data_IF_004680724719
#
_entry.id   IF_004680724719
#
_cell.length_a   1.000
_cell.length_b   1.000
_cell.length_c   1.000
_cell.angle_alpha   90.00
_cell.angle_beta   90.00
_cell.angle_gamma   90.00
#
_symmetry.space_group_name_H-M   'P 1'
#
loop_
_entity.id
_entity.type
_entity.pdbx_description
1 polymer ?
#
# COMPACT_ATOMS: atom_id res chain seq x y z
N UNK A 1 20.19 23.66 8.78
CA UNK A 1 20.23 22.81 7.78
C UNK A 1 20.91 23.04 6.47
N UNK A 2 20.58 23.54 5.71
CA UNK A 2 22.01 23.51 4.27
C UNK A 2 22.86 24.74 4.48
N UNK A 3 22.28 25.76 4.96
CA UNK A 3 23.10 26.83 5.34
C UNK A 3 24.24 26.55 6.23
N UNK A 4 23.56 26.06 7.16
CA UNK A 4 24.46 25.45 8.32
C UNK A 4 25.88 24.30 8.32
N UNK A 5 25.19 23.18 7.51
CA UNK A 5 25.96 22.06 7.15
C UNK A 5 27.48 22.85 6.33
N UNK A 6 27.03 24.09 5.33
CA UNK A 6 27.70 24.39 4.10
C UNK A 6 28.60 25.70 4.48
N UNK A 7 28.44 25.76 5.99
CA UNK A 7 29.09 26.88 6.77
C UNK A 7 28.95 28.35 5.74
N UNK A 8 27.13 28.61 5.07
CA UNK A 8 27.20 29.72 4.29
C UNK A 8 25.91 30.94 5.38
N UNK A 9 25.62 31.91 5.06
CA UNK A 9 24.80 33.01 5.90
C UNK A 9 23.24 32.31 4.92
N UNK A 10 22.42 31.94 6.13
CA UNK A 10 21.15 31.60 5.70
C UNK A 10 20.47 32.52 4.78
N UNK A 11 20.86 33.89 5.03
CA UNK A 11 20.29 34.64 3.89
C UNK A 11 20.62 34.57 2.51
N UNK A 12 22.07 34.89 2.56
CA UNK A 12 22.96 34.05 0.93
C UNK A 12 22.12 32.86 0.40
N UNK A 13 21.59 31.59 1.04
CA UNK A 13 20.54 30.58 0.64
C UNK A 13 19.50 30.95 0.38
N UNK A 14 18.50 32.00 1.03
CA UNK A 14 17.39 32.00 0.69
C UNK A 14 17.53 33.58 -0.45
N UNK A 15 18.63 34.11 -0.81
CA UNK A 15 18.10 35.38 -2.03
C UNK A 15 18.61 34.00 -3.44
N UNK A 16 19.91 33.15 -3.05
CA UNK A 16 19.56 31.80 -4.11
C UNK A 16 18.46 31.36 -4.54
N UNK A 17 17.70 30.68 -3.58
CA UNK A 17 16.35 30.31 -4.01
C UNK A 17 15.20 30.97 -4.17
N UNK A 18 14.99 32.47 -3.54
CA UNK A 18 14.61 33.28 -4.15
C UNK A 18 14.39 33.28 -5.79
N UNK A 19 15.88 33.77 -6.09
CA UNK A 19 16.52 34.16 -7.38
C UNK A 19 16.34 32.90 -8.30
N UNK A 20 15.98 31.70 -8.26
CA UNK A 20 15.82 30.72 -8.82
C UNK A 20 14.91 29.64 -8.79
N UNK A 21 13.81 30.89 -8.00
CA UNK A 21 12.14 30.05 -8.07
C UNK A 21 11.56 28.87 -8.85
N UNK A 22 11.53 29.77 -10.10
CA UNK A 22 11.35 28.70 -10.98
C UNK A 22 11.35 27.59 -11.49
N UNK A 23 12.88 27.37 -11.47
CA UNK A 23 13.49 25.99 -11.76
C UNK A 23 13.42 25.33 -10.50
N UNK A 24 13.12 25.72 -9.16
CA UNK A 24 12.88 25.03 -8.23
C UNK A 24 11.30 24.45 -8.25
N UNK A 25 10.34 25.23 -8.57
CA UNK A 25 8.88 25.08 -9.02
C UNK A 25 8.74 23.50 -9.98
N UNK A 26 9.99 23.62 -11.10
CA UNK A 26 9.73 22.99 -11.93
C UNK A 26 10.13 21.38 -11.14
N UNK A 27 10.75 21.38 -10.31
CA UNK A 27 11.02 19.65 -9.45
C UNK A 27 9.97 19.99 -8.48
N UNK A 28 8.85 20.49 -8.71
CA UNK A 28 7.95 20.26 -7.34
C UNK A 28 7.77 21.95 -6.55
N UNK A 29 6.51 21.60 -6.02
CA UNK A 29 5.78 22.38 -4.64
C UNK A 29 6.82 23.42 -3.75
N UNK A 30 7.44 24.53 -4.09
CA UNK A 30 8.14 25.21 -2.97
C UNK A 30 7.24 25.47 -2.19
N UNK A 31 7.55 24.74 -1.26
CA UNK A 31 6.79 25.42 0.30
C UNK A 31 7.36 26.24 1.29
N UNK A 32 6.95 26.77 2.10
CA UNK A 32 7.78 27.29 3.11
C UNK A 32 6.79 27.91 4.24
N UNK A 33 7.38 27.72 5.93
CA UNK A 33 7.09 28.28 6.89
C UNK A 33 7.67 29.15 7.31
N UNK A 34 6.65 30.65 7.79
CA UNK A 34 7.16 31.54 8.73
C UNK A 34 6.96 32.10 10.06
N UNK A 35 8.57 31.67 10.86
CA UNK A 35 8.09 31.43 12.20
C UNK A 35 8.32 33.19 12.67
N UNK A 36 7.31 32.84 13.64
CA UNK A 36 7.18 34.69 14.38
C UNK A 36 8.37 34.49 15.50
N UNK A 37 8.81 35.86 15.48
CA UNK A 37 9.69 35.91 17.04
C UNK A 37 8.98 35.33 17.91
N UNK A 38 10.08 34.72 19.18
CA UNK A 38 9.28 34.43 20.64
C UNK A 38 8.97 35.83 20.97
N UNK A 39 7.47 34.85 21.98
CA UNK A 39 6.81 36.45 22.61
C UNK A 39 7.76 37.16 23.38
N UNK A 40 7.87 37.88 23.72
CA UNK A 40 9.24 38.91 24.55
C UNK A 40 10.80 39.28 23.80
N UNK A 41 11.12 38.41 22.46
CA UNK A 41 11.82 39.20 21.79
C UNK A 41 11.85 40.50 21.69
N UNK A 42 13.01 41.65 22.12
CA UNK A 42 13.13 42.63 20.97
C UNK A 42 13.51 42.89 19.71
N UNK A 43 12.06 42.78 19.08
CA UNK A 43 11.75 43.57 17.74
C UNK A 43 12.78 42.21 16.77
N UNK A 44 12.16 41.05 16.46
CA UNK A 44 12.60 40.22 15.17
C UNK A 44 11.96 40.12 13.90
N UNK A 45 12.83 40.55 13.14
CA UNK A 45 11.76 40.23 11.95
C UNK A 45 11.59 38.90 11.77
N UNK A 46 10.40 38.66 10.79
CA UNK A 46 9.73 36.84 10.65
C UNK A 46 10.72 35.70 10.06
N UNK A 47 10.76 34.86 10.03
CA UNK A 47 12.26 33.94 9.33
C UNK A 47 11.47 32.91 8.22
N UNK A 48 11.88 33.29 7.28
CA UNK A 48 10.98 32.25 6.18
C UNK A 48 11.73 30.79 6.11
N UNK A 49 11.40 29.81 6.36
CA UNK A 49 12.03 28.16 6.59
C UNK A 49 11.91 27.95 5.10
N UNK A 50 12.49 27.73 4.32
CA UNK A 50 12.23 26.48 2.79
C UNK A 50 12.08 25.47 3.19
N UNK A 51 10.99 24.32 2.24
CA UNK A 51 11.29 23.27 2.91
C UNK A 51 11.03 22.84 1.48
N UNK A 52 12.61 21.96 0.99
CA UNK A 52 12.89 21.27 -0.27
C UNK A 52 12.98 19.65 -0.10
N UNK A 53 12.19 19.77 -1.78
CA UNK A 53 12.23 18.23 -1.77
C UNK A 53 13.24 17.89 -2.38
N UNK A 54 13.75 16.89 -2.20
CA UNK A 54 15.25 15.87 -2.83
C UNK A 54 16.04 16.56 -3.98
N UNK A 55 15.05 17.04 -5.06
CA UNK A 55 15.70 16.79 -6.50
C UNK A 55 15.53 18.80 -6.29
N UNK A 56 14.87 20.06 -5.35
CA UNK A 56 15.25 21.08 -5.53
C UNK A 56 16.15 21.11 -4.30
N UNK A 57 16.52 20.27 -3.19
CA UNK A 57 18.02 20.39 -2.36
C UNK A 57 19.09 19.88 -3.48
N UNK A 58 19.08 19.19 -4.15
CA UNK A 58 20.02 19.00 -5.34
C UNK A 58 20.39 19.73 -6.20
N UNK A 59 19.31 20.38 -6.63
CA UNK A 59 19.24 21.95 -7.68
C UNK A 59 20.12 22.85 -6.82
N UNK A 60 19.60 23.33 -5.61
CA UNK A 60 20.37 24.07 -4.70
C UNK A 60 21.84 24.49 -4.59
N UNK A 61 22.14 22.62 -4.43
CA UNK A 61 23.68 22.39 -4.12
C UNK A 61 24.12 22.47 -4.94
N UNK A 62 24.20 22.45 -6.82
CA UNK A 62 24.98 22.30 -7.85
C UNK A 62 25.54 24.35 -7.94
N UNK A 63 24.36 25.11 -7.28
CA UNK A 63 24.88 26.72 -7.29
C UNK A 63 25.32 27.42 -6.46
N UNK A 64 25.89 26.18 -5.10
CA UNK A 64 26.90 26.37 -3.87
C UNK A 64 28.35 26.32 -4.05
N UNK A 65 29.01 27.33 -4.41
CA UNK A 65 30.11 27.52 -4.67
C UNK A 65 31.44 26.19 -4.00
N UNK A 66 32.21 26.02 -4.96
CA UNK A 66 32.67 24.50 -4.18
C UNK A 66 33.86 24.39 -3.12
N UNK A 67 34.17 25.70 -1.92
CA UNK A 67 34.45 25.37 -1.04
C UNK A 67 34.79 24.07 0.06
N UNK A 68 35.75 23.73 0.69
CA UNK A 68 36.23 22.58 1.13
C UNK A 68 34.76 22.28 2.17
N UNK A 69 33.93 23.11 3.22
CA UNK A 69 32.85 22.69 3.73
C UNK A 69 31.52 22.33 2.70
N UNK A 70 31.45 23.00 1.98
CA UNK A 70 30.74 22.52 0.77
C UNK A 70 30.69 21.28 0.12
N UNK A 71 32.07 21.13 -0.28
CA UNK A 71 32.52 19.64 -0.71
C UNK A 71 32.10 18.73 0.43
N UNK A 72 32.20 19.08 1.65
CA UNK A 72 32.17 17.66 2.32
C UNK A 72 30.25 17.31 2.33
N UNK A 73 29.83 18.38 2.56
CA UNK A 73 28.46 18.55 2.89
C UNK A 73 28.04 17.64 1.58
N UNK A 74 28.21 18.30 0.06
CA UNK A 74 28.00 17.31 -0.82
C UNK A 74 28.29 16.03 -0.74
N UNK A 75 29.18 15.34 -0.40
CA UNK A 75 29.55 13.88 -0.36
C UNK A 75 28.76 13.42 0.78
N UNK A 76 28.64 13.78 1.64
CA UNK A 76 27.53 13.93 2.90
C UNK A 76 26.12 13.27 2.25
N UNK A 77 25.38 14.29 1.58
CA UNK A 77 24.60 14.49 1.46
C UNK A 77 23.95 13.62 0.24
N UNK A 78 24.62 13.16 -0.63
CA UNK A 78 24.47 12.06 -2.04
C UNK A 78 24.39 10.92 -0.75
N UNK A 79 25.84 10.47 -0.06
CA UNK A 79 25.40 9.54 0.74
C UNK A 79 24.54 8.75 1.12
N UNK A 80 23.73 9.83 2.31
CA UNK A 80 22.62 9.84 2.97
C UNK A 80 21.56 9.35 1.90
N UNK A 81 21.16 10.14 0.49
CA UNK A 81 20.43 10.27 0.10
C UNK A 81 20.14 8.55 -1.04
N UNK A 82 21.67 8.23 -1.41
CA UNK A 82 21.40 6.43 -1.79
C UNK A 82 21.24 5.77 -0.77
N UNK A 83 21.34 6.08 0.38
CA UNK A 83 21.17 5.39 1.73
C UNK A 83 19.46 5.26 1.94
N UNK A 84 19.21 6.16 1.86
CA UNK A 84 17.41 6.59 1.89
C UNK A 84 16.57 5.82 0.68
N UNK A 85 17.59 5.97 -0.10
CA UNK A 85 16.91 5.55 -2.08
C UNK A 85 17.10 3.84 -1.50
N UNK A 86 17.54 3.28 -0.75
CA UNK A 86 18.39 1.62 -0.78
C UNK A 86 17.38 1.41 0.02
N UNK A 87 16.91 1.88 1.40
CA UNK A 87 15.89 1.57 2.46
C UNK A 87 14.64 1.56 1.55
N UNK A 88 14.32 3.08 1.24
CA UNK A 88 13.07 2.52 0.49
C UNK A 88 12.74 1.40 -0.36
N UNK A 89 13.62 1.27 -1.50
CA UNK A 89 13.83 -0.07 -2.33
C UNK A 89 13.55 -1.41 -1.18
N UNK A 90 14.83 -1.83 -0.69
CA UNK A 90 14.01 -2.53 0.05
C UNK A 90 13.21 -2.83 0.96
N UNK A 91 12.07 -1.67 1.59
CA UNK A 91 10.93 -1.51 2.10
C UNK A 91 10.17 -1.92 0.83
N UNK A 92 10.00 -1.54 -0.34
CA UNK A 92 9.33 -1.91 -1.47
C UNK A 92 9.39 -3.45 -1.83
N UNK A 93 10.41 -4.03 -1.92
CA UNK A 93 10.54 -5.43 -2.27
C UNK A 93 10.48 -5.85 -0.95
N UNK A 94 10.22 -5.58 0.46
CA UNK A 94 9.96 -6.78 1.42
C UNK A 94 8.23 -6.62 1.32
N UNK A 95 7.67 -5.00 1.27
CA UNK A 95 6.13 -5.26 1.23
C UNK A 95 5.69 -5.87 -0.42
N UNK A 96 6.53 -5.81 -1.25
CA UNK A 96 6.34 -6.85 -2.48
C UNK A 96 6.18 -8.23 -2.45
N UNK A 97 6.76 -8.69 -1.10
CA UNK A 97 7.31 -9.73 -0.82
C UNK A 97 6.21 -10.11 0.23
N UNK A 98 5.84 -9.05 1.01
CA UNK A 98 4.68 -9.33 2.26
C UNK A 98 3.44 -9.42 1.54
N UNK A 99 3.13 -8.80 0.45
CA UNK A 99 1.91 -9.21 -0.35
C UNK A 99 1.83 -10.45 -0.52
N UNK A 100 0.87 -11.10 0.02
CA UNK A 100 1.06 -12.69 -0.45
C UNK A 100 0.97 -12.49 -1.83
N UNK A 101 2.25 -13.34 -2.33
CA UNK A 101 2.02 -13.87 -3.98
C UNK A 101 0.69 -14.17 -4.18
N UNK A 102 0.25 -13.16 -5.33
CA UNK A 102 -0.81 -13.45 -6.00
C UNK A 102 -1.14 -14.82 -6.32
N UNK A 103 -1.07 -16.23 -5.34
CA UNK A 103 -1.61 -17.32 -5.94
C UNK A 103 -2.88 -17.69 -5.38
N UNK A 104 -3.59 -17.06 -6.86
CA UNK A 104 -5.21 -17.61 -6.72
C UNK A 104 -5.41 -18.69 -6.22
N UNK A 105 -6.41 -18.71 -5.95
CA UNK A 105 -6.87 -19.93 -5.70
C UNK A 105 -7.29 -21.13 -6.28
N UNK A 106 -7.09 -20.82 -7.91
CA UNK A 106 -7.03 -21.92 -8.41
C UNK A 106 -5.80 -22.58 -8.48
N UNK A 107 -4.45 -21.68 -8.30
CA UNK A 107 -3.24 -21.78 -8.27
C UNK A 107 -2.91 -22.83 -6.66
N UNK A 108 -3.28 -22.23 -5.74
CA UNK A 108 -3.45 -23.19 -4.62
C UNK A 108 -3.99 -24.36 -4.07
N UNK A 109 -5.36 -24.79 -4.80
CA UNK A 109 -6.09 -25.86 -5.21
C UNK A 109 -5.00 -26.93 -6.69
N UNK A 110 -4.48 -26.24 -7.43
CA UNK A 110 -3.49 -27.21 -8.00
C UNK A 110 -2.31 -28.29 -7.47
N UNK A 111 -1.72 -27.10 -6.49
CA UNK A 111 -0.47 -27.53 -5.77
C UNK A 111 -0.85 -27.90 -4.41
N UNK A 112 -1.99 -28.17 -4.24
CA UNK A 112 -2.21 -28.81 -2.81
C UNK A 112 -2.38 -30.55 -3.00
N UNK A 113 -1.93 -30.76 -1.93
CA UNK A 113 -1.35 -32.75 -1.46
C UNK A 113 -2.23 -33.12 -1.87
N UNK A 114 -3.68 -33.02 -1.57
CA UNK A 114 -4.88 -33.88 -1.80
C UNK A 114 -5.48 -33.39 -3.41
N UNK A 115 -4.97 -32.74 -4.14
CA UNK A 115 -5.31 -32.74 -5.54
C UNK A 115 -5.37 -33.91 -6.16
N UNK A 116 -4.45 -34.76 -6.39
CA UNK A 116 -4.88 -36.16 -7.01
C UNK A 116 -6.18 -36.85 -7.01
N UNK A 117 -6.61 -37.07 -5.80
CA UNK A 117 -7.87 -37.32 -4.87
C UNK A 117 -9.22 -37.07 -5.19
N UNK A 118 -9.29 -36.09 -6.03
CA UNK A 118 -9.94 -35.21 -6.83
C UNK A 118 -10.08 -34.80 -8.01
N UNK A 119 -8.97 -34.15 -8.36
CA UNK A 119 -8.47 -33.14 -9.74
C UNK A 119 -9.04 -32.27 -9.21
N UNK A 120 -10.00 -31.76 -10.56
CA UNK A 120 -10.69 -30.38 -11.11
C UNK A 120 -11.64 -30.39 -10.07
N UNK A 121 -12.40 -31.04 -9.28
CA UNK A 121 -13.50 -31.15 -8.73
C UNK A 121 -13.14 -30.35 -7.26
N UNK A 122 -11.90 -30.55 -7.23
CA UNK A 122 -12.07 -29.46 -6.20
C UNK A 122 -11.98 -28.21 -6.48
N UNK A 123 -11.73 -27.67 -7.28
CA UNK A 123 -11.78 -26.00 -7.62
C UNK A 123 -13.67 -26.02 -7.78
N UNK A 124 -14.39 -26.90 -8.39
CA UNK A 124 -15.81 -26.76 -8.19
C UNK A 124 -16.30 -27.00 -7.04
N UNK A 125 -15.67 -28.06 -5.84
CA UNK A 125 -15.91 -28.03 -3.96
C UNK A 125 -15.67 -26.63 -3.63
N UNK A 126 -15.01 -26.00 -3.87
CA UNK A 126 -14.35 -25.67 -2.88
C UNK A 126 -15.20 -23.64 -3.35
N UNK A 127 -15.15 -23.50 -4.64
CA UNK A 127 -15.73 -22.23 -4.91
C UNK A 127 -17.62 -22.30 -4.72
N UNK A 128 -18.14 -23.78 -4.87
CA UNK A 128 -19.02 -24.18 -4.73
C UNK A 128 -20.00 -23.84 -2.64
N UNK A 129 -18.56 -24.11 -1.78
CA UNK A 129 -18.76 -23.65 -0.69
C UNK A 129 -18.39 -22.37 -0.52
N UNK A 130 -17.83 -21.39 -0.71
CA UNK A 130 -17.40 -20.28 -0.55
C UNK A 130 -18.39 -19.92 -1.06
N UNK A 131 -19.39 -19.91 -2.11
CA UNK A 131 -20.15 -19.22 -2.84
C UNK A 131 -21.65 -19.39 -1.72
N UNK A 132 -22.16 -21.04 -1.62
CA UNK A 132 -22.93 -20.89 -0.63
C UNK A 132 -22.56 -20.28 0.80
N UNK A 133 -21.50 -20.73 1.32
CA UNK A 133 -21.89 -19.91 3.06
C UNK A 133 -21.89 -18.18 2.87
N UNK A 134 -21.04 -17.60 1.78
CA UNK A 134 -21.90 -16.01 1.39
C UNK A 134 -23.08 -15.36 1.38
N UNK A 135 -23.64 -16.59 0.48
CA UNK A 135 -24.65 -15.78 0.07
C UNK A 135 -25.83 -16.15 0.74
N UNK A 136 -25.30 -17.84 2.02
CA UNK A 136 -26.79 -18.46 2.87
C UNK A 136 -27.26 -19.15 1.97
N UNK A 137 -27.57 -19.54 0.02
CA UNK A 137 -28.34 -19.61 -0.61
C UNK A 137 -27.77 -21.22 -1.19
N UNK A 138 -28.37 -22.19 -1.73
CA UNK A 138 -27.61 -23.57 -2.34
C UNK A 138 -27.31 -23.06 -3.80
N UNK A 139 -26.33 -24.01 -4.57
CA UNK A 139 -26.06 -23.27 -5.79
C UNK A 139 -27.29 -23.07 -6.98
N UNK A 140 -28.21 -24.16 -6.63
CA UNK A 140 -29.29 -23.90 -6.90
C UNK A 140 -30.23 -22.51 -7.45
N UNK A 141 -30.06 -22.04 -6.17
CA UNK A 141 -30.64 -20.63 -5.96
C UNK A 141 -30.09 -19.67 -6.20
N UNK A 142 -28.58 -19.54 -5.70
CA UNK A 142 -27.91 -19.08 -6.60
C UNK A 142 -28.24 -18.50 -8.49
N UNK A 143 -28.41 -19.44 -9.06
CA UNK A 143 -28.24 -19.52 -10.32
C UNK A 143 -29.77 -19.45 -10.45
N UNK A 144 -30.81 -19.65 -9.56
CA UNK A 144 -32.09 -18.87 -10.26
C UNK A 144 -32.14 -17.65 -9.92
N UNK A 145 -31.24 -16.82 -9.31
CA UNK A 145 -31.06 -15.12 -9.19
C UNK A 145 -30.76 -15.08 -10.61
N UNK A 146 -30.68 -15.31 -12.02
CA UNK A 146 -30.19 -14.78 -13.07
C UNK A 146 -31.55 -14.91 -13.69
N UNK A 147 -31.94 -14.11 -14.36
CA UNK A 147 -33.14 -13.40 -15.09
C UNK A 147 -32.70 -13.26 -16.25
N UNK A 148 -31.13 -13.81 -16.93
CA UNK A 148 -30.97 -13.23 -18.40
C UNK A 148 -30.16 -14.17 -18.97
N UNK A 149 -31.24 -15.06 -19.41
CA UNK A 149 -30.79 -16.14 -20.58
C UNK A 149 -29.50 -16.12 -21.85
N UNK A 150 -29.33 -14.78 -21.96
CA UNK A 150 -28.12 -14.85 -23.08
C UNK A 150 -27.13 -15.22 -22.71
N UNK A 151 -26.28 -15.36 -21.59
CA UNK A 151 -25.01 -16.07 -21.73
C UNK A 151 -24.81 -16.48 -20.42
N UNK A 152 -24.43 -17.81 -20.20
CA UNK A 152 -24.13 -18.72 -18.91
C UNK A 152 -22.86 -17.51 -18.27
N UNK A 153 -23.78 -17.42 -17.29
CA UNK A 153 -22.45 -16.78 -16.49
C UNK A 153 -22.06 -17.47 -15.19
N UNK A 154 -20.88 -16.64 -14.75
CA UNK A 154 -20.06 -17.98 -13.79
C UNK A 154 -20.78 -17.79 -12.30
N UNK A 155 -20.91 -18.58 -11.68
CA UNK A 155 -21.13 -18.23 -10.19
C UNK A 155 -20.96 -16.89 -9.75
N UNK A 156 -19.60 -16.58 -9.82
CA UNK A 156 -18.65 -15.86 -8.97
C UNK A 156 -19.93 -14.49 -9.84
N UNK A 157 -20.34 -14.17 -11.28
CA UNK A 157 -20.65 -13.17 -11.75
C UNK A 157 -22.37 -12.83 -11.23
N UNK A 158 -22.52 -13.88 -10.62
CA UNK A 158 -24.00 -13.71 -9.38
C UNK A 158 -24.10 -13.31 -8.35
N UNK A 159 -22.64 -13.17 -7.96
CA UNK A 159 -22.37 -12.38 -6.04
C UNK A 159 -22.92 -10.60 -6.62
N UNK A 160 -23.45 -10.00 -5.70
CA UNK A 160 -23.52 -8.30 -5.75
C UNK A 160 -22.33 -8.59 -5.15
N UNK A 161 -21.97 -6.57 -4.78
CA UNK A 161 -20.83 -5.99 -4.22
C UNK A 161 -20.66 -6.86 -3.16
N UNK A 162 -21.49 -6.55 -2.22
CA UNK A 162 -21.02 -7.60 -0.65
C UNK A 162 -20.94 -8.49 -0.13
N UNK A 163 -21.41 -9.09 -1.14
CA UNK A 163 -20.84 -10.67 -1.44
C UNK A 163 -19.76 -10.79 -1.78
N UNK A 164 -19.09 -10.14 -2.80
CA UNK A 164 -18.23 -10.68 -3.43
C UNK A 164 -17.00 -10.07 -2.49
N UNK A 165 -17.27 -9.43 -1.65
CA UNK A 165 -16.09 -8.40 -0.85
C UNK A 165 -15.68 -10.18 0.07
N UNK A 166 -17.23 -10.38 0.48
CA UNK A 166 -17.16 -11.54 1.75
C UNK A 166 -16.42 -12.64 1.14
N UNK A 167 -16.78 -12.96 -0.04
CA UNK A 167 -16.20 -14.24 -1.40
C UNK A 167 -14.90 -14.13 -1.37
N UNK A 168 -14.01 -12.87 -1.54
CA UNK A 168 -12.50 -12.26 -1.77
C UNK A 168 -11.76 -12.87 0.08
N UNK A 169 -12.59 -12.44 1.14
CA UNK A 169 -12.10 -12.58 2.67
C UNK A 169 -11.78 -14.15 2.97
N UNK A 170 -12.89 -14.83 2.72
CA UNK A 170 -12.95 -16.38 2.87
C UNK A 170 -11.74 -16.88 1.69
N UNK A 171 -11.86 -16.51 0.46
CA UNK A 171 -10.75 -16.99 -0.14
C UNK A 171 -9.31 -16.49 -0.01
N UNK A 172 -8.79 -16.10 0.77
CA UNK A 172 -7.47 -15.39 1.35
C UNK A 172 -7.31 -16.78 2.60
N UNK A 173 -8.43 -16.60 3.18
CA UNK A 173 -8.52 -17.70 4.25
C UNK A 173 -7.98 -18.95 3.83
N UNK A 174 -9.09 -19.57 3.21
CA UNK A 174 -8.84 -21.11 2.25
C UNK A 174 -7.37 -21.01 1.65
N UNK A 175 -6.67 -19.98 0.87
CA UNK A 175 -5.44 -20.46 0.51
C UNK A 175 -4.56 -20.06 1.18
N UNK A 176 -4.51 -19.53 2.66
CA UNK A 176 -3.57 -19.76 3.45
C UNK A 176 -3.76 -20.71 4.70
N UNK A 177 -4.91 -21.66 4.50
CA UNK A 177 -5.31 -23.02 4.88
C UNK A 177 -4.58 -23.73 3.89
N UNK A 178 -4.55 -23.81 3.54
CA UNK A 178 -4.52 -24.71 1.64
C UNK A 178 -2.86 -24.94 2.09
N UNK A 179 -2.08 -23.69 1.80
CA UNK A 179 -0.59 -23.40 1.87
C UNK A 179 0.03 -23.97 2.83
N UNK A 180 -0.60 -23.63 4.19
CA UNK A 180 -0.47 -24.29 5.45
C UNK A 180 -0.21 -26.11 5.48
N UNK A 181 -0.94 -26.68 4.47
CA UNK A 181 -0.89 -28.57 4.56
C UNK A 181 -2.46 -28.57 4.96
N UNK A 182 -3.52 -27.81 5.29
CA UNK A 182 -4.64 -28.37 5.91
C UNK A 182 -5.50 -29.10 5.16
N UNK A 183 -5.94 -30.49 5.80
CA UNK A 183 -7.24 -31.20 4.79
C UNK A 183 -8.39 -30.66 4.76
N UNK A 184 -9.21 -31.03 4.10
CA UNK A 184 -10.44 -30.40 3.83
C UNK A 184 -11.70 -29.80 4.78
N UNK A 185 -11.35 -31.23 5.82
CA UNK A 185 -12.42 -30.65 7.12
C UNK A 185 -12.26 -29.33 7.64
N UNK A 186 -10.81 -29.27 7.99
CA UNK A 186 -10.73 -28.24 8.55
C UNK A 186 -11.00 -26.68 7.90
N UNK A 187 -11.01 -26.72 6.43
CA UNK A 187 -10.95 -25.62 5.61
C UNK A 187 -12.44 -25.26 5.19
N UNK A 188 -13.41 -26.32 5.49
CA UNK A 188 -14.67 -26.47 5.81
C UNK A 188 -15.39 -26.09 7.00
N UNK A 189 -14.80 -25.87 7.85
CA UNK A 189 -15.34 -25.59 9.53
C UNK A 189 -15.26 -24.38 9.11
N UNK A 190 -13.67 -23.66 8.97
CA UNK A 190 -13.18 -22.85 9.56
C UNK A 190 -14.34 -21.47 8.42
N UNK A 191 -14.39 -22.03 7.01
CA UNK A 191 -15.33 -20.96 6.01
C UNK A 191 -16.56 -20.93 6.88
N UNK A 192 -17.33 -21.87 7.42
CA UNK A 192 -18.40 -21.95 7.80
C UNK A 192 -18.41 -20.75 9.27
N UNK A 193 -17.66 -21.38 10.11
CA UNK A 193 -17.57 -20.38 11.49
C UNK A 193 -17.17 -18.96 11.16
N UNK A 194 -16.49 -18.86 10.43
CA UNK A 194 -16.20 -17.04 10.01
C UNK A 194 -17.36 -16.23 9.07
N UNK A 195 -18.29 -17.23 8.99
CA UNK A 195 -19.84 -16.66 8.72
C UNK A 195 -20.73 -16.54 9.97
N UNK A 196 -20.53 -17.03 10.77
CA UNK A 196 -21.49 -17.17 12.49
C UNK A 196 -21.11 -15.89 13.34
N UNK A 197 -19.55 -15.71 13.14
CA UNK A 197 -18.93 -14.42 14.13
C UNK A 197 -19.78 -13.31 13.90
N UNK A 198 -20.50 -13.00 12.29
CA UNK A 198 -20.66 -11.56 12.18
C UNK A 198 -22.29 -11.75 12.34
N UNK A 199 -22.75 -12.72 12.99
CA UNK A 199 -24.50 -12.44 13.00
C UNK A 199 -24.69 -12.13 14.43
N UNK A 200 -23.67 -11.01 15.14
CA UNK A 200 -24.05 -10.50 16.21
C UNK A 200 -24.44 -8.80 15.98
N UNK A 201 -25.42 -8.11 15.34
CA UNK A 201 -25.52 -7.42 14.86
C UNK A 201 -27.57 -7.11 15.02
N UNK A 202 -28.10 -7.53 15.27
CA UNK A 202 -29.79 -7.45 15.37
C UNK A 202 -29.71 -6.55 16.57
N UNK A 203 -29.93 -4.88 16.42
CA UNK A 203 -30.64 -4.57 17.50
C UNK A 203 -32.12 -4.76 17.70
N UNK A 204 -32.07 -5.20 18.97
CA UNK A 204 -33.79 -5.28 19.79
C UNK A 204 -34.44 -3.64 19.02
N UNK A 205 -35.34 -3.54 18.94
CA UNK A 205 -36.70 -2.43 18.99
C UNK A 205 -36.75 -2.57 20.10
#
# INVERSE_FOLDING_TARGET
VIAEYAGLNKISVRKLIDNNKQDLEELGILSFEMTKPIKGSTGGRPTKIYQLNRNQAMLLITWLDNTEPVRAFKLALVKRFNEMENELQARKIARAVEKPKGITLHQSISEWVHYPRHGNTWHTIIRSLLATTVTGLTKKQIQARDTDWRKEKTLLDLLNSEEMERYKMLESIVIAMIEAGSDYEPIKTAIKSTMTTKKAGHLPR
#
